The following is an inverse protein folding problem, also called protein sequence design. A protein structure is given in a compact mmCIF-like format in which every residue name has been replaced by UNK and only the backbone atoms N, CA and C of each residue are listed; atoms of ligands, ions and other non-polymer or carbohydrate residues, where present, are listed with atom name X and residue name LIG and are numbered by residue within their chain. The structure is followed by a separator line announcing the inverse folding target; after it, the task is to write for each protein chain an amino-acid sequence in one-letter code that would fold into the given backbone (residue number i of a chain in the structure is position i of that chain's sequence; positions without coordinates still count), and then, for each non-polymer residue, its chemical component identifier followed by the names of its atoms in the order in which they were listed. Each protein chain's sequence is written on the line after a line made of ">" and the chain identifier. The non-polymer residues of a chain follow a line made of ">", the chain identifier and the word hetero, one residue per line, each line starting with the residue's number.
data_IF_711481212431
#
_entry.id   IF_711481212431
#
_cell.length_a   1.000
_cell.length_b   1.000
_cell.length_c   1.000
_cell.angle_alpha   90.00
_cell.angle_beta   90.00
_cell.angle_gamma   90.00
#
_symmetry.space_group_name_H-M   'P 1'
#
loop_
_entity.id
_entity.type
_entity.pdbx_description
1 polymer ?
#
# COMPACT_ATOMS: atom_id res chain seq x y z
N UNK A 1 6.66 -33.42 -13.94
CA UNK A 1 5.10 -32.55 -14.11
C UNK A 1 5.15 -32.09 -12.60
N UNK A 2 4.37 -33.11 -11.70
CA UNK A 2 3.71 -32.67 -10.33
C UNK A 2 5.09 -31.76 -9.74
N UNK A 3 5.91 -32.65 -9.73
CA UNK A 3 7.22 -32.43 -8.94
C UNK A 3 7.81 -30.99 -9.25
N UNK A 4 7.55 -30.68 -10.47
CA UNK A 4 8.22 -28.94 -11.23
C UNK A 4 7.23 -28.42 -11.47
N UNK A 5 5.81 -28.75 -10.62
CA UNK A 5 4.70 -27.79 -10.50
C UNK A 5 5.15 -27.43 -8.98
N UNK A 6 5.51 -28.46 -7.66
CA UNK A 6 5.38 -28.09 -6.55
C UNK A 6 6.78 -27.39 -6.27
N UNK A 7 7.89 -27.05 -7.20
CA UNK A 7 9.09 -26.76 -6.99
C UNK A 7 9.09 -25.11 -7.14
N UNK A 8 7.70 -24.54 -8.23
CA UNK A 8 7.77 -23.54 -9.15
C UNK A 8 7.04 -22.59 -7.72
N UNK A 9 5.80 -23.89 -7.18
CA UNK A 9 5.20 -22.94 -6.07
C UNK A 9 5.74 -22.69 -4.62
N UNK A 10 6.88 -23.96 -4.62
CA UNK A 10 7.86 -23.50 -3.47
C UNK A 10 8.55 -22.21 -3.68
N UNK A 11 8.97 -21.68 -5.19
CA UNK A 11 9.81 -20.79 -5.15
C UNK A 11 8.84 -19.36 -5.51
N UNK A 12 7.27 -19.54 -5.82
CA UNK A 12 6.67 -18.62 -5.66
C UNK A 12 6.37 -18.25 -4.20
N UNK A 13 5.80 -18.95 -2.98
CA UNK A 13 5.67 -18.53 -2.24
C UNK A 13 7.13 -17.81 -0.95
N UNK A 14 8.14 -18.78 -1.27
CA UNK A 14 9.53 -17.88 -0.77
C UNK A 14 9.81 -16.18 -1.57
N UNK A 15 9.24 -16.00 -2.73
CA UNK A 15 9.14 -15.01 -3.10
C UNK A 15 8.39 -13.84 -2.38
N UNK A 16 7.09 -14.30 -2.21
CA UNK A 16 5.61 -13.90 -1.70
C UNK A 16 6.21 -13.34 -0.21
N UNK A 17 6.29 -13.91 0.49
CA UNK A 17 6.28 -13.60 2.06
C UNK A 17 7.63 -12.30 2.50
N UNK A 18 8.63 -12.83 1.32
CA UNK A 18 9.64 -11.93 1.25
C UNK A 18 9.42 -10.61 1.42
N UNK A 19 8.18 -10.10 -0.20
CA UNK A 19 8.26 -9.33 -0.32
C UNK A 19 7.15 -8.20 0.49
N UNK A 20 6.05 -8.52 0.72
CA UNK A 20 5.07 -7.58 1.20
C UNK A 20 5.56 -6.83 3.08
N UNK A 21 6.50 -7.46 3.90
CA UNK A 21 6.62 -7.25 5.14
C UNK A 21 8.30 -6.79 4.93
N UNK A 22 8.54 -6.65 3.56
CA UNK A 22 10.01 -5.70 3.56
C UNK A 22 9.54 -4.39 2.97
N UNK A 23 8.68 -4.33 2.26
CA UNK A 23 7.98 -2.67 1.50
C UNK A 23 8.14 -2.15 2.74
N UNK A 24 7.40 -1.97 4.03
CA UNK A 24 7.09 -1.23 5.05
C UNK A 24 8.35 -0.43 5.83
N UNK A 25 9.05 -1.35 5.37
CA UNK A 25 10.74 -0.62 6.04
C UNK A 25 11.43 0.35 5.48
N UNK A 26 11.05 -0.03 3.82
CA UNK A 26 11.83 0.93 3.02
C UNK A 26 10.86 2.21 2.91
N UNK A 27 9.80 1.86 3.01
CA UNK A 27 8.47 3.47 2.73
C UNK A 27 8.95 4.02 4.22
N UNK A 28 9.62 3.30 5.46
CA UNK A 28 9.72 4.09 6.65
C UNK A 28 10.85 5.14 6.56
N UNK A 29 12.16 4.34 6.26
CA UNK A 29 13.16 4.89 5.61
C UNK A 29 13.15 6.20 4.40
N UNK A 30 12.16 5.67 3.46
CA UNK A 30 12.22 6.80 2.68
C UNK A 30 11.39 7.90 3.44
N UNK A 31 10.02 7.92 4.03
CA UNK A 31 10.10 8.80 5.01
C UNK A 31 10.98 9.68 5.95
N UNK A 32 12.11 8.92 6.69
CA UNK A 32 12.86 9.53 7.23
C UNK A 32 14.32 10.41 6.36
N UNK A 33 14.37 9.61 5.10
CA UNK A 33 15.40 10.11 4.76
C UNK A 33 14.41 11.89 4.13
N UNK A 34 13.12 12.21 4.03
CA UNK A 34 13.06 13.37 3.86
C UNK A 34 13.52 14.77 4.72
N UNK A 35 12.81 14.25 6.02
CA UNK A 35 13.82 15.00 7.56
C UNK A 35 13.23 13.61 8.35
N UNK A 36 13.86 14.35 10.10
CA UNK A 36 13.80 13.13 11.12
C UNK A 36 11.63 13.45 11.49
N UNK A 37 10.85 11.92 12.03
CA UNK A 37 10.11 12.22 12.36
C UNK A 37 9.60 11.39 13.59
N UNK A 38 8.14 11.74 14.66
CA UNK A 38 8.14 10.58 15.57
C UNK A 38 7.32 9.83 14.89
N UNK A 39 6.95 8.66 15.72
CA UNK A 39 6.60 7.36 14.96
C UNK A 39 5.23 7.86 14.70
N UNK A 40 4.54 8.63 15.58
CA UNK A 40 3.11 9.44 15.10
C UNK A 40 3.43 10.19 13.89
N UNK A 41 4.09 11.13 13.48
CA UNK A 41 4.44 11.95 12.59
C UNK A 41 4.25 10.80 11.25
N UNK A 42 5.43 9.62 11.25
CA UNK A 42 5.59 9.08 10.20
C UNK A 42 4.12 8.04 10.12
N UNK A 43 2.99 7.61 11.24
CA UNK A 43 1.67 7.25 10.83
C UNK A 43 1.53 7.60 9.54
N UNK A 44 1.02 9.68 10.03
CA UNK A 44 0.23 10.43 9.56
C UNK A 44 1.32 10.95 8.09
N UNK A 45 2.16 10.87 7.66
CA UNK A 45 2.86 10.94 6.73
C UNK A 45 2.62 9.89 5.68
N UNK A 46 2.83 8.59 6.33
CA UNK A 46 2.45 7.33 5.78
C UNK A 46 0.84 7.32 4.86
N UNK A 47 0.23 7.88 6.03
CA UNK A 47 -1.40 7.71 5.95
C UNK A 47 -2.13 8.45 4.64
N UNK A 48 -1.45 10.00 4.59
CA UNK A 48 -1.38 11.06 3.78
C UNK A 48 -0.53 10.37 2.27
N UNK A 49 0.51 9.92 2.53
CA UNK A 49 1.51 9.24 1.10
C UNK A 49 0.96 8.00 0.04
N UNK A 50 -0.25 7.33 0.96
CA UNK A 50 0.36 6.13 0.72
C UNK A 50 -0.83 5.04 1.71
N UNK A 51 -1.99 5.49 2.20
CA UNK A 51 -3.26 4.84 2.24
C UNK A 51 -4.01 4.21 0.75
N UNK A 52 -3.99 4.79 0.49
CA UNK A 52 -4.88 3.95 -1.34
C UNK A 52 -4.68 3.47 -1.32
N UNK A 53 -3.47 2.53 -0.97
CA UNK A 53 -2.70 1.14 -1.92
C UNK A 53 -1.54 0.45 -0.94
N UNK A 54 -1.47 1.47 0.46
CA UNK A 54 -0.66 0.74 1.38
C UNK A 54 -1.36 0.64 2.81
N UNK A 55 -1.62 -0.30 3.47
CA UNK A 55 -2.42 -0.53 5.06
C UNK A 55 -1.30 -0.66 6.04
N UNK A 56 -0.73 -0.04 6.59
CA UNK A 56 -0.05 -0.09 8.42
C UNK A 56 -0.86 0.42 9.25
N UNK A 57 -0.89 -1.06 10.15
CA UNK A 57 -1.37 -0.35 11.64
C UNK A 57 -0.26 0.25 12.57
N UNK A 58 -0.68 0.69 13.53
CA UNK A 58 0.32 1.70 14.19
C UNK A 58 1.50 0.40 15.35
N UNK A 59 0.79 -0.48 15.44
CA UNK A 59 1.90 -1.59 16.15
C UNK A 59 2.59 -2.42 14.84
N UNK A 60 2.18 -2.16 13.91
CA UNK A 60 3.30 -2.90 12.48
C UNK A 60 4.04 -2.01 12.22
N UNK A 61 3.96 -0.24 12.07
CA UNK A 61 5.16 0.90 12.16
C UNK A 61 6.18 1.13 13.62
N UNK A 62 5.31 0.68 15.17
CA UNK A 62 6.58 0.47 15.79
C UNK A 62 7.28 -0.92 15.98
N UNK A 63 6.57 -1.47 15.82
CA UNK A 63 7.51 -3.06 15.22
C UNK A 63 8.47 -2.77 14.36
N UNK A 64 8.42 -2.13 13.07
CA UNK A 64 9.64 -2.05 12.27
C UNK A 64 10.68 -0.88 12.57
N UNK A 65 9.66 0.12 13.31
CA UNK A 65 10.59 1.24 13.40
C UNK A 65 11.82 0.41 15.08
N UNK A 66 11.50 -0.17 15.61
CA UNK A 66 12.00 -1.40 16.75
C UNK A 66 13.17 -2.00 15.68
N UNK A 67 13.07 -2.74 14.82
CA UNK A 67 14.09 -3.83 13.76
C UNK A 67 14.77 -2.56 12.98
N UNK A 68 14.25 -1.58 12.81
CA UNK A 68 15.63 -0.91 12.28
C UNK A 68 16.11 -0.38 13.02
N UNK A 69 15.89 0.29 14.10
CA UNK A 69 16.74 0.59 15.50
C UNK A 69 17.63 -0.05 15.90
N UNK A 70 17.46 -1.41 15.95
CA UNK A 70 18.23 -3.00 16.21
C UNK A 70 19.34 -2.90 15.01
N UNK A 71 19.19 -2.65 13.87
CA UNK A 71 20.05 -3.05 12.69
C UNK A 71 20.55 -1.88 12.53
N UNK A 72 20.62 -0.82 13.25
CA UNK A 72 21.01 0.45 13.28
C UNK A 72 20.91 1.54 12.09
N UNK A 73 20.09 0.87 11.11
CA UNK A 73 19.35 1.78 10.34
C UNK A 73 18.44 3.28 10.48
N UNK A 74 18.26 3.06 11.75
CA UNK A 74 17.15 4.65 12.06
C UNK A 74 17.93 4.80 13.74
N UNK A 75 18.49 5.66 13.79
CA UNK A 75 18.66 6.51 15.59
C UNK A 75 17.01 6.92 15.71
N UNK A 76 17.12 7.23 17.64
CA UNK A 76 16.32 8.12 17.93
C UNK A 76 16.68 8.72 19.15
N UNK A 77 16.28 10.30 19.29
CA UNK A 77 16.19 10.58 20.57
C UNK A 77 15.21 10.98 21.23
N UNK A 78 15.09 10.62 22.41
CA UNK A 78 13.89 11.76 23.27
C UNK A 78 13.94 13.14 23.34
N UNK A 79 13.03 13.64 22.76
CA UNK A 79 12.76 14.95 23.18
C UNK A 79 11.76 14.97 24.02
N UNK A 80 12.39 16.30 25.51
CA UNK A 80 11.76 16.48 26.65
C UNK A 80 11.09 17.64 26.12
N UNK A 81 9.58 17.36 26.63
CA UNK A 81 8.89 18.50 26.28
C UNK A 81 8.04 19.05 27.84
N UNK A 82 7.62 20.32 28.22
CA UNK A 82 7.65 20.93 29.60
C UNK A 82 5.74 20.62 29.38
N UNK A 83 4.88 20.70 28.14
CA UNK A 83 3.58 20.83 28.49
C UNK A 83 2.92 19.31 27.52
N UNK A 84 4.24 18.75 27.17
CA UNK A 84 3.22 17.67 26.22
C UNK A 84 4.29 16.38 26.85
N UNK A 85 3.96 15.11 26.75
CA UNK A 85 4.28 13.82 26.66
C UNK A 85 5.91 13.88 26.03
N UNK A 86 7.25 13.42 26.18
CA UNK A 86 8.35 13.27 25.62
C UNK A 86 7.79 12.41 24.10
N UNK A 87 8.64 13.19 23.25
CA UNK A 87 8.37 12.33 21.98
C UNK A 87 9.83 12.02 21.73
N UNK A 88 9.75 10.87 21.01
CA UNK A 88 10.84 9.95 20.23
C UNK A 88 10.76 10.35 18.79
N UNK A 89 11.74 11.15 18.42
CA UNK A 89 11.93 11.27 16.73
C UNK A 89 12.97 10.16 16.46
N UNK A 90 12.76 10.33 14.91
CA UNK A 90 13.28 8.94 14.61
C UNK A 90 14.02 9.65 13.41
N UNK A 91 15.20 9.34 13.09
CA UNK A 91 16.33 9.63 12.02
C UNK A 91 17.05 8.83 11.26
N UNK A 92 17.28 8.74 9.95
CA UNK A 92 18.00 7.83 9.35
C UNK A 92 19.12 8.14 9.58
N UNK A 93 20.28 6.94 9.56
CA UNK A 93 21.47 6.91 9.17
C UNK A 93 22.28 6.68 8.27
N UNK A 94 23.45 6.58 8.46
CA UNK A 94 24.53 6.42 6.69
C UNK A 94 24.38 5.62 6.93
N UNK A 95 23.61 4.23 7.55
CA UNK A 95 23.91 2.67 7.06
C UNK A 95 22.12 2.86 6.60
N UNK A 96 21.53 3.49 7.04
CA UNK A 96 20.02 3.71 6.55
C UNK A 96 19.50 4.28 5.45
N UNK A 97 20.38 5.34 4.94
CA UNK A 97 20.30 5.22 3.64
C UNK A 97 21.13 4.83 2.59
N UNK A 98 22.33 4.14 3.06
CA UNK A 98 22.85 3.21 2.00
C UNK A 98 22.05 2.44 1.68
N UNK A 99 21.32 1.43 3.07
CA UNK A 99 20.11 0.39 2.71
C UNK A 99 19.06 0.53 1.91
N UNK A 100 18.54 2.01 1.67
CA UNK A 100 17.58 2.41 1.19
C UNK A 100 18.13 2.61 -0.43
N UNK A 101 18.84 3.67 -0.61
CA UNK A 101 19.78 3.38 -2.08
C UNK A 101 19.99 1.97 -3.20
N UNK A 102 20.38 0.83 -1.90
CA UNK A 102 20.68 -0.20 -2.70
C UNK A 102 19.53 -0.85 -2.73
N UNK A 103 18.34 -0.85 -1.93
CA UNK A 103 16.81 -1.38 -2.00
C UNK A 103 16.34 -0.68 -3.54
N UNK A 104 16.52 1.30 -3.68
CA UNK A 104 16.02 1.19 -4.70
C UNK A 104 16.79 0.74 -6.26
N UNK A 105 18.13 0.38 -5.91
CA UNK A 105 18.87 -0.21 -7.47
C UNK A 105 18.25 -1.80 -7.68
N UNK A 106 17.97 -2.48 -6.68
CA UNK A 106 16.88 -3.12 -6.85
C UNK A 106 16.29 -3.83 -8.09
N UNK A 107 15.84 -4.86 -8.94
CA UNK A 107 15.33 -5.31 -9.63
C UNK A 107 13.68 -5.42 -8.75
N UNK A 108 12.49 -4.82 -9.36
CA UNK A 108 11.39 -5.05 -9.14
C UNK A 108 10.91 -6.40 -9.35
N UNK A 109 10.39 -7.02 -8.43
CA UNK A 109 9.97 -8.29 -8.16
C UNK A 109 8.44 -8.38 -9.07
N UNK A 110 8.79 -9.60 -9.48
CA UNK A 110 7.30 -9.67 -10.54
C UNK A 110 5.68 -9.70 -9.87
N UNK A 111 5.18 -8.67 -10.01
CA UNK A 111 3.69 -8.63 -9.65
C UNK A 111 2.84 -9.99 -9.70
N UNK A 112 2.94 -10.81 -8.47
CA UNK A 112 2.37 -11.54 -7.84
C UNK A 112 1.15 -11.22 -6.58
N UNK A 113 -0.16 -10.78 -6.72
CA UNK A 113 -1.20 -10.46 -5.75
C UNK A 113 -1.85 -11.78 -5.39
N UNK A 114 -2.06 -11.74 -4.28
CA UNK A 114 -3.04 -13.02 -3.78
C UNK A 114 -4.49 -11.85 -3.46
N UNK A 115 -5.23 -11.83 -4.14
CA UNK A 115 -6.37 -11.28 -4.46
C UNK A 115 -7.49 -12.01 -3.64
N UNK A 116 -8.27 -11.73 -2.30
CA UNK A 116 -9.20 -11.96 -1.98
C UNK A 116 -10.61 -11.69 -2.61
N UNK A 117 -10.91 -10.46 -3.12
CA UNK A 117 -11.91 -10.65 -3.72
C UNK A 117 -12.34 -11.26 -5.42
N UNK A 118 -10.83 -10.97 -6.09
CA UNK A 118 -11.13 -12.17 -6.88
C UNK A 118 -11.47 -13.70 -6.66
N UNK A 119 -10.89 -13.87 -5.64
CA UNK A 119 -10.82 -15.31 -5.14
C UNK A 119 -12.22 -15.51 -5.07
N UNK A 120 -12.85 -15.15 -4.09
CA UNK A 120 -14.14 -15.11 -3.62
C UNK A 120 -14.96 -15.11 -4.75
N UNK A 121 -14.48 -14.08 -5.81
CA UNK A 121 -15.49 -14.03 -7.24
C UNK A 121 -15.53 -14.96 -8.44
N UNK A 122 -14.83 -15.35 -8.29
CA UNK A 122 -14.24 -17.44 -9.06
C UNK A 122 -15.49 -17.98 -8.85
N UNK A 123 -15.42 -18.65 -7.04
CA UNK A 123 -16.47 -19.54 -6.47
C UNK A 123 -17.52 -18.86 -6.47
N UNK A 124 -18.19 -17.88 -6.76
CA UNK A 124 -19.48 -17.47 -7.04
C UNK A 124 -19.88 -18.13 -7.73
N UNK A 125 -19.99 -18.61 -8.39
CA UNK A 125 -20.95 -20.10 -9.21
C UNK A 125 -21.56 -20.97 -8.35
N UNK A 126 -21.03 -21.50 -7.30
CA UNK A 126 -21.38 -22.21 -6.05
C UNK A 126 -21.91 -21.48 -5.38
N UNK A 127 -22.49 -20.27 -5.13
CA UNK A 127 -23.42 -19.74 -4.72
C UNK A 127 -24.73 -19.18 -5.14
N UNK A 128 -25.12 -17.75 -4.59
CA UNK A 128 -26.31 -17.30 -5.51
C UNK A 128 -25.95 -16.53 -6.00
N UNK A 129 -26.57 -15.54 -6.88
CA UNK A 129 -25.94 -14.01 -7.38
C UNK A 129 -25.75 -13.24 -6.27
N UNK A 130 -27.10 -12.95 -5.53
CA UNK A 130 -26.85 -12.05 -4.36
C UNK A 130 -25.69 -12.12 -3.89
N UNK A 131 -25.40 -13.40 -3.47
CA UNK A 131 -23.84 -13.19 -2.84
C UNK A 131 -22.93 -12.49 -3.84
N UNK A 132 -23.28 -12.45 -4.92
CA UNK A 132 -21.86 -12.39 -6.18
C UNK A 132 -21.98 -10.61 -6.07
N UNK A 133 -23.32 -10.35 -6.18
CA UNK A 133 -23.69 -8.85 -6.17
C UNK A 133 -23.11 -7.74 -4.92
N UNK A 134 -23.48 -8.95 -3.75
CA UNK A 134 -22.19 -8.20 -2.10
C UNK A 134 -21.63 -7.93 -2.51
N UNK A 135 -20.25 -9.10 -2.92
CA UNK A 135 -18.89 -9.01 -2.80
C UNK A 135 -19.05 -7.83 -4.06
N UNK A 136 -19.26 -7.78 -5.32
CA UNK A 136 -19.07 -6.61 -6.33
C UNK A 136 -19.38 -5.23 -6.02
N UNK A 137 -20.60 -5.16 -5.17
CA UNK A 137 -20.76 -3.46 -3.79
C UNK A 137 -19.87 -3.44 -3.52
N UNK A 138 -19.40 -4.40 -2.17
CA UNK A 138 -18.22 -4.41 -1.39
C UNK A 138 -16.76 -3.82 -2.17
N UNK A 139 -16.82 -4.03 -3.36
CA UNK A 139 -15.11 -3.98 -4.20
C UNK A 139 -15.73 -2.78 -4.53
N UNK A 140 -16.50 -2.11 -5.04
CA UNK A 140 -16.84 -0.45 -5.41
C UNK A 140 -17.04 -0.15 -5.01
N UNK A 141 -17.34 -0.01 -3.80
CA UNK A 141 -17.12 0.88 -2.62
C UNK A 141 -15.82 0.82 -1.85
N UNK A 142 -15.45 0.06 -1.89
CA UNK A 142 -13.73 0.52 -1.59
C UNK A 142 -13.15 0.49 -2.74
N UNK A 143 -13.13 0.46 -3.99
CA UNK A 143 -12.57 0.80 -5.55
C UNK A 143 -12.65 2.68 -5.28
N UNK A 144 -13.52 3.24 -5.06
CA UNK A 144 -14.69 4.41 -5.03
C UNK A 144 -13.89 5.08 -3.42
N UNK A 145 -14.64 4.39 -2.48
CA UNK A 145 -13.40 5.11 -1.45
C UNK A 145 -11.85 5.22 -1.83
N UNK A 146 -11.28 4.97 -2.31
CA UNK A 146 -9.79 4.66 -2.76
C UNK A 146 -9.45 5.55 -3.44
N UNK A 147 -10.51 5.85 -4.50
CA UNK A 147 -10.37 6.98 -5.47
C UNK A 147 -10.82 8.40 -5.12
N UNK A 148 -11.46 8.40 -3.94
CA UNK A 148 -11.79 10.10 -3.26
C UNK A 148 -10.66 10.00 -2.83
N UNK A 149 -9.98 9.69 -1.85
CA UNK A 149 -8.93 9.67 -1.15
C UNK A 149 -7.97 10.31 -1.95
N UNK A 150 -7.81 9.54 -2.93
CA UNK A 150 -6.45 10.25 -4.11
C UNK A 150 -6.87 11.15 -4.56
N UNK A 151 -7.67 11.88 -4.84
CA UNK A 151 -8.45 13.21 -5.39
C UNK A 151 -8.68 14.40 -3.98
N UNK A 152 -8.51 13.87 -3.03
CA UNK A 152 -8.80 14.47 -1.85
C UNK A 152 -7.11 14.71 -1.39
N UNK A 153 -6.05 14.06 -1.50
CA UNK A 153 -4.58 14.04 -1.96
C UNK A 153 -4.57 15.28 -2.62
N UNK A 154 -4.76 15.00 -4.01
CA UNK A 154 -4.51 15.38 -4.94
C UNK A 154 -4.70 17.00 -4.65
N UNK A 155 -6.02 17.58 -4.16
CA UNK A 155 -6.35 19.15 -3.66
C UNK A 155 -5.42 19.33 -3.11
N UNK A 156 -5.52 18.63 -1.81
CA UNK A 156 -3.97 19.42 -0.64
C UNK A 156 -2.46 19.73 -1.32
N UNK A 157 -1.93 19.27 -2.35
CA UNK A 157 -0.61 19.32 -2.29
C UNK A 157 -0.71 20.00 -4.07
N UNK A 158 -1.41 20.50 -4.68
CA UNK A 158 -1.67 21.01 -5.93
C UNK A 158 -0.91 22.32 -5.52
N UNK A 159 -1.28 23.39 -4.37
CA UNK A 159 -0.60 24.62 -4.03
C UNK A 159 0.65 24.78 -3.40
N UNK A 160 1.44 23.72 -2.84
CA UNK A 160 2.15 23.47 -2.32
C UNK A 160 3.66 23.70 -2.70
N UNK A 161 4.76 24.72 -2.48
CA UNK A 161 6.32 25.29 -2.86
C UNK A 161 6.50 23.86 -2.45
N UNK A 162 7.55 22.71 -3.70
CA UNK A 162 8.00 21.78 -3.37
C UNK A 162 9.63 22.03 -3.17
N UNK A 163 10.18 21.60 -2.62
CA UNK A 163 11.64 21.62 -2.03
C UNK A 163 12.53 20.50 -2.91
N UNK A 164 11.69 19.85 -3.47
CA UNK A 164 12.07 18.37 -3.90
C UNK A 164 11.38 17.80 -5.53
N UNK A 165 11.46 18.70 -6.30
CA UNK A 165 10.85 18.52 -7.40
C UNK A 165 10.82 17.07 -8.22
N UNK A 166 12.01 17.08 -8.58
CA UNK A 166 12.07 15.62 -8.84
C UNK A 166 11.48 14.04 -8.49
N UNK A 167 11.37 14.79 -6.92
CA UNK A 167 10.58 13.26 -6.19
C UNK A 167 9.14 13.45 -6.16
N UNK A 168 8.22 14.89 -6.53
CA UNK A 168 6.77 15.35 -6.93
C UNK A 168 6.84 14.27 -7.91
N UNK A 169 7.74 14.55 -8.71
CA UNK A 169 7.27 14.13 -10.56
C UNK A 169 6.86 12.56 -9.91
N UNK A 170 8.07 12.26 -9.26
CA UNK A 170 7.66 10.36 -9.74
C UNK A 170 6.29 10.26 -8.56
N UNK A 171 6.23 10.78 -7.55
CA UNK A 171 4.91 10.35 -6.83
C UNK A 171 4.10 11.14 -7.46
N UNK A 172 3.52 12.15 -8.38
CA UNK A 172 1.99 12.22 -9.11
C UNK A 172 2.80 10.77 -10.72
N UNK A 173 3.74 10.16 -11.14
CA UNK A 173 3.53 9.13 -11.64
C UNK A 173 2.70 8.05 -11.34
N UNK A 174 3.20 7.76 -10.14
CA UNK A 174 2.34 6.25 -8.80
C UNK A 174 1.03 6.28 -9.16
N UNK A 175 0.60 8.10 -8.70
CA UNK A 175 -0.95 8.61 -8.58
C UNK A 175 -1.68 8.32 -9.73
N UNK A 176 -1.11 8.52 -10.51
CA UNK A 176 -1.73 8.76 -12.23
C UNK A 176 -1.66 7.19 -12.55
N UNK A 177 -1.02 6.63 -12.29
CA UNK A 177 -0.70 4.69 -12.67
C UNK A 177 -2.23 4.42 -11.45
N UNK A 178 -1.84 4.20 -10.61
CA UNK A 178 -3.08 3.82 -9.85
C UNK A 178 -4.44 4.45 -9.63
N UNK A 179 -4.24 5.84 -10.40
CA UNK A 179 -5.84 6.45 -10.79
C UNK A 179 -6.48 5.80 -11.58
N UNK A 180 -5.96 5.44 -12.64
CA UNK A 180 -5.86 4.58 -13.74
C UNK A 180 -6.29 3.13 -13.19
N UNK A 181 -5.52 2.40 -13.12
CA UNK A 181 -5.86 0.52 -12.12
C UNK A 181 -7.49 0.97 -12.11
N UNK A 182 -7.73 2.13 -10.81
CA UNK A 182 -9.15 2.16 -9.60
C UNK A 182 -9.72 2.30 -10.51
N UNK A 183 -9.68 3.18 -12.02
CA UNK A 183 -11.14 4.03 -12.73
C UNK A 183 -11.38 2.86 -13.62
N UNK A 184 -10.27 2.14 -14.32
CA UNK A 184 -10.86 0.82 -14.84
C UNK A 184 -11.23 -0.31 -14.15
N UNK A 185 -10.96 -0.66 -13.11
CA UNK A 185 -12.06 -1.54 -11.86
C UNK A 185 -13.11 -1.23 -11.43
N UNK A 186 -13.65 0.16 -11.20
CA UNK A 186 -14.55 0.49 -11.14
C UNK A 186 -15.60 0.40 -12.63
N UNK A 187 -14.93 0.62 -13.74
CA UNK A 187 -15.88 0.52 -14.36
C UNK A 187 -16.42 -1.01 -14.94
N UNK A 188 -15.14 -2.27 -14.68
CA UNK A 188 -14.89 -3.53 -14.81
C UNK A 188 -16.23 -4.28 -14.14
N UNK A 189 -16.20 -3.36 -12.69
CA UNK A 189 -16.91 -4.13 -11.50
C UNK A 189 -18.43 -3.71 -11.73
N UNK A 190 -18.98 -2.22 -12.11
CA UNK A 190 -20.15 -2.08 -12.75
C UNK A 190 -20.82 -2.87 -14.00
N UNK A 191 -20.02 -2.84 -14.64
CA UNK A 191 -20.17 -3.82 -15.86
C UNK A 191 -20.55 -5.61 -15.26
N UNK A 192 -19.94 -5.85 -14.54
CA UNK A 192 -19.95 -7.16 -14.00
C UNK A 192 -21.55 -7.27 -12.73
N UNK A 193 -21.81 -6.09 -12.40
CA UNK A 193 -23.03 -6.12 -11.05
C UNK A 193 -24.16 -5.94 -12.27
N UNK A 194 -24.04 -4.84 -13.65
CA UNK A 194 -25.46 -4.73 -14.40
C UNK A 194 -25.77 -6.48 -15.01
N UNK A 195 -24.78 -7.12 -15.51
CA UNK A 195 -24.62 -8.48 -16.11
C UNK A 195 -25.38 -9.54 -15.14
N UNK A 196 -25.47 -9.06 -13.79
CA UNK A 196 -25.89 -10.04 -12.92
C UNK A 196 -27.10 -9.65 -12.40
N UNK A 197 -27.27 -8.36 -12.68
CA UNK A 197 -28.68 -7.86 -12.45
C UNK A 197 -29.66 -8.17 -13.40
N UNK A 198 -29.03 -7.65 -14.97
CA UNK A 198 -29.81 -7.99 -16.00
C UNK A 198 -30.68 -9.77 -16.33
N UNK A 199 -29.47 -10.30 -15.76
CA UNK A 199 -29.48 -12.19 -15.72
C UNK A 199 -30.61 -12.11 -14.83
N UNK A 200 -30.88 -11.81 -13.69
CA UNK A 200 -31.94 -11.97 -12.58
C UNK A 200 -33.06 -11.12 -12.90
N UNK A 201 -33.06 -10.26 -13.79
CA UNK A 201 -34.49 -9.97 -14.26
C UNK A 201 -35.31 -10.31 -15.39
N UNK A 202 -34.10 -11.35 -16.04
CA UNK A 202 -35.10 -12.06 -17.29
C UNK A 202 -34.60 -13.32 -17.31
N UNK A 203 -35.06 -14.02 -16.62
CA UNK A 203 -35.21 -15.12 -16.12
C UNK A 203 -36.05 -15.74 -17.31
N UNK A 204 -35.22 -17.24 -17.92
CA UNK A 204 -35.91 -17.88 -18.35
C UNK A 204 -36.83 -19.07 -17.89
#
# INVERSE_FOLDING_TARGET
>A
MREQLDDLALAIEDRIDTSSRNTLRYIILGLLWAHPMSGYDIKQAFDRALASYWNAGNSQIYTTLKRLSQEKLVESEVIVQTTRPNRKVYRLTDAGQLELDRWLQEDVPARFTKDEFLTKLFFCGETSDEIALRHLREHHESLHSQLTHMEWVRQQYATRPTRRPRLLEYQMLVREYKEALLKTGLEVTERFITRIEDRANSPD
#
